data_IF_031603624467
#
_entry.id   IF_031603624467
#
_cell.length_a   1.000
_cell.length_b   1.000
_cell.length_c   1.000
_cell.angle_alpha   90.00
_cell.angle_beta   90.00
_cell.angle_gamma   90.00
#
_symmetry.space_group_name_H-M   'P 1'
#
loop_
_entity.id
_entity.type
_entity.pdbx_description
1 polymer ?
#
# COMPACT_ATOMS: atom_id res chain seq x y z
N UNK A 1 2.65 -26.89 40.54
CA UNK A 1 2.07 -27.59 39.01
C UNK A 1 0.54 -28.00 39.12
N UNK A 2 -0.06 -28.12 38.16
CA UNK A 2 -1.59 -28.66 38.45
C UNK A 2 -1.43 -29.13 36.69
N UNK A 3 -2.06 -30.38 36.97
CA UNK A 3 -2.34 -31.08 35.95
C UNK A 3 -3.65 -31.81 35.56
N UNK A 4 -4.33 -31.27 34.26
CA UNK A 4 -5.77 -31.50 34.18
C UNK A 4 -5.92 -32.36 33.27
N UNK A 5 -6.76 -33.93 33.21
CA UNK A 5 -7.27 -34.43 32.42
C UNK A 5 -8.86 -34.86 32.75
N UNK A 6 -9.74 -34.18 33.47
CA UNK A 6 -10.81 -33.86 33.59
C UNK A 6 -11.13 -32.73 33.97
N UNK A 7 -12.47 -32.74 34.40
CA UNK A 7 -12.98 -31.60 34.64
C UNK A 7 -12.33 -30.77 35.99
N UNK A 8 -11.75 -29.61 36.04
CA UNK A 8 -11.11 -28.68 37.14
C UNK A 8 -11.80 -26.85 37.14
N UNK A 9 -12.18 -27.20 38.40
CA UNK A 9 -12.59 -25.62 38.41
C UNK A 9 -11.70 -25.15 40.05
N UNK A 10 -11.07 -23.90 39.87
CA UNK A 10 -10.32 -23.14 40.74
C UNK A 10 -11.40 -21.85 41.26
N UNK A 11 -11.56 -21.74 42.66
CA UNK A 11 -12.04 -20.01 42.60
C UNK A 11 -10.95 -18.83 42.24
N UNK A 12 -9.71 -18.61 42.66
CA UNK A 12 -8.92 -17.71 42.82
C UNK A 12 -7.54 -18.28 42.98
N UNK A 13 -6.44 -17.76 42.19
CA UNK A 13 -5.15 -18.46 42.31
C UNK A 13 -4.25 -16.78 42.58
N UNK A 14 -3.44 -17.29 43.73
CA UNK A 14 -3.21 -16.18 44.90
C UNK A 14 -1.26 -16.59 44.71
N UNK A 15 -0.69 -15.44 44.12
CA UNK A 15 0.76 -16.23 44.09
C UNK A 15 1.50 -14.90 45.49
N UNK A 16 0.87 -15.15 46.50
CA UNK A 16 2.16 -14.98 48.12
C UNK A 16 2.80 -15.38 48.20
N UNK A 17 3.82 -16.22 47.27
CA UNK A 17 5.25 -16.11 48.24
C UNK A 17 6.61 -15.59 46.90
N UNK A 18 6.96 -14.83 47.22
CA UNK A 18 8.22 -14.44 46.06
C UNK A 18 8.98 -15.16 45.03
N UNK A 19 8.99 -15.38 44.11
CA UNK A 19 9.54 -15.88 43.27
C UNK A 19 8.76 -17.66 43.26
N UNK A 20 7.80 -17.32 43.52
CA UNK A 20 6.89 -18.19 43.74
C UNK A 20 6.54 -18.82 41.64
N UNK A 21 6.36 -20.06 41.33
CA UNK A 21 5.89 -20.76 39.87
C UNK A 21 5.02 -21.70 40.12
N UNK A 22 3.90 -21.35 39.12
CA UNK A 22 2.75 -21.70 38.92
C UNK A 22 2.98 -22.72 37.56
N UNK A 23 3.22 -23.34 36.85
CA UNK A 23 3.21 -24.37 35.74
C UNK A 23 1.60 -25.20 35.58
N UNK A 24 0.95 -24.77 35.32
CA UNK A 24 -0.82 -24.92 34.14
C UNK A 24 -0.42 -26.03 33.29
N UNK A 25 -0.92 -27.23 33.08
CA UNK A 25 -0.80 -28.38 31.74
C UNK A 25 -2.02 -28.90 31.96
N UNK A 26 -2.30 -30.09 30.76
CA UNK A 26 -3.42 -30.78 30.72
C UNK A 26 -3.81 -30.85 29.16
N UNK A 27 -5.15 -31.73 29.55
CA UNK A 27 -5.45 -31.89 27.74
C UNK A 27 -7.06 -31.46 27.83
N UNK A 28 -7.34 -30.94 28.90
CA UNK A 28 -8.90 -30.73 29.24
C UNK A 28 -8.97 -29.20 29.76
N UNK A 29 -9.79 -28.54 29.52
CA UNK A 29 -10.19 -27.21 29.72
C UNK A 29 -10.04 -27.09 31.77
N UNK A 30 -9.28 -25.92 31.82
CA UNK A 30 -9.26 -25.76 33.29
C UNK A 30 -9.69 -24.11 33.30
N UNK A 31 -10.47 -24.42 34.55
CA UNK A 31 -11.45 -22.86 35.09
C UNK A 31 -11.09 -22.41 35.96
N UNK A 32 -10.39 -20.95 36.10
CA UNK A 32 -10.53 -19.89 37.10
C UNK A 32 -11.20 -19.38 37.49
N UNK A 33 -12.96 -19.05 37.93
CA UNK A 33 -13.60 -18.57 37.92
C UNK A 33 -13.53 -17.19 38.96
N UNK A 34 -12.58 -16.93 39.42
CA UNK A 34 -12.36 -15.72 39.76
C UNK A 34 -10.89 -14.98 39.32
N UNK A 35 -9.88 -14.55 39.82
CA UNK A 35 -9.14 -13.50 39.54
C UNK A 35 -7.47 -14.80 39.46
N UNK A 36 -6.56 -14.05 39.35
CA UNK A 36 -4.98 -14.90 39.09
C UNK A 36 -4.33 -13.50 39.63
N UNK A 37 -4.18 -13.25 40.65
CA UNK A 37 -3.51 -12.03 41.54
C UNK A 37 -1.47 -12.27 41.73
N UNK A 38 -0.94 -11.31 41.02
CA UNK A 38 0.33 -11.99 41.32
C UNK A 38 0.61 -10.83 42.67
N UNK A 39 0.77 -11.12 44.17
CA UNK A 39 1.09 -10.70 45.25
C UNK A 39 2.27 -10.11 45.73
N UNK A 40 2.77 -11.38 45.86
CA UNK A 40 4.10 -11.21 45.46
C UNK A 40 5.47 -11.10 44.11
N UNK A 41 6.56 -10.36 44.71
CA UNK A 41 7.54 -9.99 43.32
C UNK A 41 7.88 -11.16 42.89
N UNK A 42 8.36 -11.35 41.44
CA UNK A 42 9.11 -12.28 40.88
C UNK A 42 8.15 -13.78 40.66
N UNK A 43 7.20 -13.30 40.44
CA UNK A 43 6.09 -14.82 40.58
C UNK A 43 5.76 -15.32 39.18
N UNK A 44 5.52 -16.32 38.59
CA UNK A 44 5.74 -17.08 37.42
C UNK A 44 4.27 -17.62 37.41
N UNK A 45 3.45 -17.33 36.35
CA UNK A 45 2.29 -18.31 35.79
C UNK A 45 2.72 -19.23 34.31
N UNK A 46 2.76 -19.81 34.14
CA UNK A 46 2.76 -20.66 32.89
C UNK A 46 1.96 -21.44 32.77
N UNK A 47 1.27 -21.20 31.46
CA UNK A 47 0.10 -21.96 30.56
C UNK A 47 0.91 -22.99 29.60
N UNK A 48 0.89 -24.37 29.96
CA UNK A 48 1.59 -24.91 29.14
C UNK A 48 -0.09 -26.52 28.50
N UNK A 49 -0.78 -25.90 29.03
CA UNK A 49 -2.27 -26.94 28.45
C UNK A 49 -2.35 -26.86 27.03
N UNK A 50 -3.25 -27.83 26.68
CA UNK A 50 -3.37 -28.58 25.32
C UNK A 50 -4.72 -27.94 24.78
N UNK A 51 -5.60 -27.90 26.24
CA UNK A 51 -7.09 -27.30 26.23
C UNK A 51 -6.72 -26.09 27.05
N UNK A 52 -7.97 -25.42 26.58
CA UNK A 52 -8.07 -23.86 27.21
C UNK A 52 -7.68 -23.63 28.78
N UNK A 53 -7.10 -22.79 29.21
CA UNK A 53 -7.08 -21.65 30.89
C UNK A 53 -8.10 -20.71 30.57
N UNK A 54 -9.42 -21.02 30.68
CA UNK A 54 -10.81 -20.45 31.15
C UNK A 54 -10.27 -19.21 32.78
N UNK A 55 -10.22 -17.78 32.25
CA UNK A 55 -10.06 -16.77 33.58
C UNK A 55 -11.41 -16.01 33.48
N UNK A 56 -12.35 -16.33 34.35
CA UNK A 56 -13.33 -15.26 33.92
C UNK A 56 -13.65 -14.31 35.04
N UNK A 57 -12.40 -13.79 35.45
CA UNK A 57 -12.53 -12.29 36.15
C UNK A 57 -10.93 -11.59 34.90
N UNK A 58 -10.34 -11.87 35.93
CA UNK A 58 -8.94 -10.89 35.54
C UNK A 58 -7.70 -11.49 35.80
N UNK A 59 -6.62 -11.15 34.83
CA UNK A 59 -5.07 -11.24 35.57
C UNK A 59 -4.65 -9.83 36.17
N UNK A 60 -4.40 -10.15 37.55
CA UNK A 60 -4.35 -8.91 38.26
C UNK A 60 -2.66 -8.86 38.66
N UNK A 61 -2.05 -7.56 38.59
CA UNK A 61 -0.52 -7.60 38.72
C UNK A 61 -0.53 -6.89 40.23
N UNK A 62 -0.37 -7.10 41.13
CA UNK A 62 -0.49 -6.48 42.25
C UNK A 62 0.92 -6.20 43.21
N UNK A 63 2.10 -6.79 42.05
CA UNK A 63 3.64 -6.67 42.94
C UNK A 63 3.99 -6.37 41.33
N UNK A 64 5.55 -6.61 41.78
CA UNK A 64 6.50 -6.19 40.48
C UNK A 64 7.57 -7.31 40.04
N UNK A 65 7.78 -7.47 38.18
CA UNK A 65 8.54 -8.11 37.99
C UNK A 65 7.71 -9.74 37.89
N UNK A 66 6.63 -9.64 38.00
CA UNK A 66 5.94 -11.09 37.78
C UNK A 66 5.87 -11.22 36.15
N UNK A 67 5.21 -12.71 35.66
CA UNK A 67 5.01 -13.34 34.70
C UNK A 67 3.56 -14.24 34.25
N UNK A 68 3.23 -14.11 32.93
CA UNK A 68 2.25 -15.11 32.54
C UNK A 68 3.19 -15.52 31.04
N UNK A 69 3.74 -16.38 31.18
CA UNK A 69 4.29 -17.23 30.05
C UNK A 69 2.41 -18.38 29.48
N UNK A 70 2.34 -17.87 28.22
CA UNK A 70 1.41 -18.88 27.74
C UNK A 70 1.92 -19.50 26.62
N UNK A 71 1.84 -20.99 27.02
CA UNK A 71 2.52 -21.86 25.48
C UNK A 71 0.91 -22.47 24.66
N UNK A 72 -0.70 -22.02 24.92
CA UNK A 72 -1.78 -22.95 25.06
C UNK A 72 -2.49 -21.42 25.02
N UNK A 73 -3.74 -22.18 25.14
CA UNK A 73 -5.11 -20.86 24.96
C UNK A 73 -5.33 -20.48 26.39
N UNK A 74 -5.53 -18.82 26.43
CA UNK A 74 -5.71 -18.47 27.20
C UNK A 74 -7.08 -17.99 27.46
N UNK A 75 -8.28 -17.45 27.98
CA UNK A 75 -9.38 -16.67 27.31
C UNK A 75 -9.63 -15.91 29.06
N UNK A 76 -9.71 -14.34 28.70
CA UNK A 76 -9.44 -13.85 29.53
C UNK A 76 -11.20 -13.16 29.71
N UNK A 77 -12.11 -12.88 30.44
CA UNK A 77 -13.14 -12.60 30.19
C UNK A 77 -13.17 -10.94 31.21
N UNK A 78 -12.44 -10.37 31.26
CA UNK A 78 -12.12 -9.00 32.25
C UNK A 78 -10.93 -8.31 31.30
N UNK A 79 -10.37 -8.07 32.35
CA UNK A 79 -8.70 -7.54 31.77
C UNK A 79 -7.53 -8.13 32.13
N UNK A 80 -6.59 -7.38 31.85
CA UNK A 80 -5.04 -7.75 32.97
C UNK A 80 -4.73 -6.48 33.05
N UNK A 81 -5.03 -6.54 34.81
CA UNK A 81 -4.65 -4.83 35.49
C UNK A 81 -3.28 -5.17 36.27
N UNK A 82 -2.56 -3.91 36.08
CA UNK A 82 -1.36 -3.50 37.20
C UNK A 82 -1.68 -2.64 37.83
N UNK A 83 -2.08 -2.80 38.97
CA UNK A 83 -2.85 -2.35 40.30
C UNK A 83 -2.27 -0.81 40.91
N UNK A 84 -1.32 -0.49 40.79
CA UNK A 84 -0.62 0.72 41.35
C UNK A 84 0.90 1.23 40.89
N UNK A 85 1.28 2.47 40.74
CA UNK A 85 2.52 3.01 40.33
C UNK A 85 3.32 2.62 41.31
N UNK A 86 4.48 1.75 40.12
CA UNK A 86 5.45 1.52 41.05
C UNK A 86 5.42 -0.27 40.74
N UNK A 87 4.47 -0.98 40.28
CA UNK A 87 4.35 -2.50 39.71
C UNK A 87 4.74 -2.81 38.30
N UNK A 88 6.30 -2.57 38.53
CA UNK A 88 7.01 -1.94 37.18
C UNK A 88 7.76 -3.54 36.91
N UNK A 89 7.85 -3.72 35.07
CA UNK A 89 8.89 -5.15 34.58
C UNK A 89 7.56 -6.27 34.99
N UNK A 90 6.35 -5.93 35.11
CA UNK A 90 5.71 -6.76 35.04
C UNK A 90 5.10 -7.51 33.13
N UNK A 91 5.47 -9.05 33.09
CA UNK A 91 5.08 -9.20 31.17
C UNK A 91 4.01 -10.40 31.45
N UNK A 92 3.26 -10.06 30.00
CA UNK A 92 2.57 -10.90 29.51
C UNK A 92 3.44 -11.87 28.17
N UNK A 93 4.18 -12.36 27.83
CA UNK A 93 4.48 -13.80 27.05
C UNK A 93 3.54 -14.54 26.29
N UNK A 94 3.00 -14.50 25.09
CA UNK A 94 2.34 -15.20 24.44
C UNK A 94 3.20 -15.46 23.31
N UNK A 95 3.59 -17.21 23.58
CA UNK A 95 4.62 -17.66 23.09
C UNK A 95 3.67 -18.19 21.56
N UNK A 96 5.01 -17.97 20.50
CA UNK A 96 4.47 -18.93 19.28
C UNK A 96 3.50 -19.79 18.98
N UNK A 97 2.57 -19.92 18.23
CA UNK A 97 0.98 -21.14 18.27
C UNK A 97 0.22 -20.79 19.67
N UNK A 98 0.56 -19.98 20.62
CA UNK A 98 -0.56 -19.88 21.65
C UNK A 98 -1.33 -18.62 21.49
N UNK A 99 -2.55 -18.68 22.25
CA UNK A 99 -3.42 -18.12 21.72
C UNK A 99 -4.27 -17.21 23.02
N UNK A 100 -4.18 -15.91 23.14
CA UNK A 100 -4.82 -15.25 24.44
C UNK A 100 -5.77 -14.36 23.58
N UNK A 101 -6.77 -14.48 24.46
CA UNK A 101 -8.17 -13.63 24.43
C UNK A 101 -8.33 -13.01 25.65
N UNK A 102 -8.47 -11.63 25.54
CA UNK A 102 -8.60 -10.70 26.05
C UNK A 102 -10.00 -9.37 25.62
N UNK A 103 -10.76 -9.55 26.51
CA UNK A 103 -11.98 -8.73 27.03
C UNK A 103 -11.92 -7.38 26.87
N UNK A 104 -11.77 -6.91 28.25
CA UNK A 104 -11.92 -5.59 28.42
C UNK A 104 -10.99 -4.32 28.41
N UNK A 105 -9.63 -4.70 29.04
CA UNK A 105 -9.50 -3.68 29.18
C UNK A 105 -7.87 -3.84 29.68
N UNK A 106 -6.44 -3.35 29.01
CA UNK A 106 -5.12 -3.81 29.58
C UNK A 106 -4.87 -2.25 30.34
N UNK A 107 -4.79 -2.43 32.01
CA UNK A 107 -4.90 -1.31 32.81
C UNK A 107 -3.73 -1.26 33.13
N UNK A 108 -2.69 -0.13 33.25
CA UNK A 108 -1.73 -0.10 33.89
C UNK A 108 -1.42 1.48 34.76
N UNK A 109 -1.17 1.39 35.81
CA UNK A 109 -1.10 2.79 36.53
C UNK A 109 0.15 3.75 36.55
N UNK A 110 0.57 3.92 35.16
CA UNK A 110 1.93 4.35 35.45
C UNK A 110 2.96 3.58 35.53
N UNK A 111 2.83 2.54 34.66
CA UNK A 111 4.05 1.52 35.03
C UNK A 111 4.62 0.97 34.16
N UNK A 112 5.60 0.61 33.95
CA UNK A 112 6.32 -0.57 32.97
C UNK A 112 5.63 -2.07 32.87
N UNK A 113 4.78 -2.28 32.28
CA UNK A 113 4.24 -3.06 31.53
C UNK A 113 4.47 -4.12 30.43
N UNK A 114 4.46 -4.85 29.66
CA UNK A 114 4.85 -5.67 28.51
C UNK A 114 4.10 -6.73 27.68
N UNK A 115 3.89 -6.73 27.13
CA UNK A 115 3.41 -7.50 26.30
C UNK A 115 4.06 -8.11 25.31
N UNK A 116 4.47 -9.48 25.01
CA UNK A 116 5.38 -9.98 24.49
C UNK A 116 5.21 -11.42 23.72
N UNK A 117 4.26 -10.68 22.15
CA UNK A 117 3.61 -11.21 21.19
C UNK A 117 4.23 -12.61 20.27
N UNK A 118 4.68 -13.52 20.34
CA UNK A 118 4.94 -14.63 19.48
C UNK A 118 3.55 -15.26 18.59
N UNK A 119 2.69 -15.13 19.36
CA UNK A 119 1.32 -16.10 19.24
C UNK A 119 0.13 -15.14 18.46
N UNK A 120 -0.99 -15.53 18.68
CA UNK A 120 -2.10 -14.95 18.57
C UNK A 120 -2.79 -13.70 19.65
N UNK A 121 -3.15 -12.94 19.51
CA UNK A 121 -3.49 -12.21 20.84
C UNK A 121 -5.13 -11.73 19.63
N UNK A 122 -6.85 -11.60 20.34
CA UNK A 122 -7.67 -10.73 19.83
C UNK A 122 -7.59 -10.49 21.11
N UNK A 123 -7.58 -9.10 21.01
CA UNK A 123 -8.07 -8.11 22.33
C UNK A 123 -9.68 -6.88 21.81
N UNK A 124 -10.56 -7.44 22.34
CA UNK A 124 -11.47 -6.18 22.26
C UNK A 124 -11.85 -5.39 23.21
N UNK A 125 -10.76 -4.92 23.66
CA UNK A 125 -10.37 -4.12 24.55
C UNK A 125 -9.61 -2.85 24.85
N UNK A 126 -9.79 -2.01 24.90
CA UNK A 126 -8.57 -0.95 25.21
C UNK A 126 -7.65 -0.90 26.16
N UNK A 127 -6.34 -0.32 25.63
CA UNK A 127 -5.58 -0.22 26.03
C UNK A 127 -5.30 1.21 27.21
N UNK A 128 -5.25 1.39 28.40
CA UNK A 128 -5.27 2.52 29.40
C UNK A 128 -3.69 2.80 30.08
N UNK A 129 -3.27 3.69 29.76
CA UNK A 129 -1.98 4.59 30.48
C UNK A 129 -0.99 3.50 29.60
N UNK A 130 0.30 3.64 29.93
CA UNK A 130 1.87 2.99 29.47
C UNK A 130 1.97 1.90 29.18
N UNK A 131 1.52 1.07 27.88
CA UNK A 131 1.76 0.25 27.62
C UNK A 131 2.95 -0.68 26.52
N UNK A 132 3.59 -1.27 26.91
CA UNK A 132 4.48 -1.46 25.97
C UNK A 132 4.61 -2.87 24.96
N UNK A 133 4.32 -3.03 23.96
CA UNK A 133 3.77 -4.05 23.08
C UNK A 133 4.71 -4.49 21.95
N UNK A 134 5.06 -5.96 21.96
CA UNK A 134 5.65 -6.16 21.06
C UNK A 134 5.15 -7.24 20.22
N UNK A 135 4.67 -7.14 18.56
CA UNK A 135 4.19 -8.11 18.09
C UNK A 135 5.31 -8.80 17.35
N UNK A 136 6.31 -9.68 17.46
CA UNK A 136 7.25 -10.86 17.41
C UNK A 136 7.05 -11.04 15.87
N UNK A 137 7.84 -11.49 15.14
CA UNK A 137 7.87 -12.16 13.63
C UNK A 137 6.58 -13.23 14.11
N UNK A 138 5.97 -13.78 12.67
CA UNK A 138 5.09 -14.21 12.64
C UNK A 138 3.31 -14.01 13.45
N UNK A 139 3.48 -13.13 13.94
CA UNK A 139 2.63 -13.41 15.76
C UNK A 139 1.47 -12.14 14.77
N UNK A 140 0.35 -12.49 15.14
CA UNK A 140 -0.89 -11.74 15.02
C UNK A 140 -1.83 -10.84 16.00
N UNK A 141 -2.35 -9.80 15.80
CA UNK A 141 -2.51 -9.08 17.25
C UNK A 141 -3.82 -8.42 16.38
N UNK A 142 -4.79 -8.70 16.89
CA UNK A 142 -5.88 -8.53 16.27
C UNK A 142 -6.74 -7.77 17.74
N UNK A 143 -7.10 -5.88 16.94
CA UNK A 143 -7.20 -5.38 18.08
C UNK A 143 -8.52 -4.77 17.35
N UNK A 144 -9.80 -4.88 18.15
CA UNK A 144 -10.77 -4.47 18.14
C UNK A 144 -11.81 -3.38 18.67
N UNK A 145 -10.49 -2.63 19.33
CA UNK A 145 -11.41 -1.25 20.68
C UNK A 145 -11.03 -0.05 19.62
N UNK A 146 -12.08 0.48 19.55
CA UNK A 146 -12.25 2.22 19.11
C UNK A 146 -11.32 3.27 20.28
N UNK A 147 -10.92 3.14 21.42
CA UNK A 147 -10.85 4.11 22.10
C UNK A 147 -9.08 4.28 21.98
N UNK A 148 -8.40 5.29 21.40
CA UNK A 148 -7.05 5.71 21.47
C UNK A 148 -6.45 5.93 22.54
N UNK A 149 -5.24 5.56 22.76
CA UNK A 149 -4.48 5.34 23.94
C UNK A 149 -2.97 5.90 23.33
N UNK A 150 -2.64 7.46 23.15
CA UNK A 150 -1.24 7.95 22.76
C UNK A 150 -0.35 7.55 23.92
N UNK A 151 -0.16 6.55 24.16
CA UNK A 151 0.66 6.35 26.20
C UNK A 151 1.15 4.87 25.61
N UNK A 152 0.79 4.36 24.60
CA UNK A 152 1.00 3.11 24.02
C UNK A 152 2.73 2.98 23.37
N UNK A 153 3.17 2.09 23.81
CA UNK A 153 4.78 1.78 22.90
C UNK A 153 4.56 0.60 22.05
N UNK A 154 3.71 1.13 20.93
CA UNK A 154 3.41 -0.35 19.74
C UNK A 154 5.00 -0.34 18.96
N UNK A 155 5.43 -1.77 19.60
CA UNK A 155 6.82 -2.20 18.38
C UNK A 155 6.30 -3.40 17.56
N UNK A 156 5.85 -3.31 16.43
CA UNK A 156 5.45 -4.01 15.57
C UNK A 156 6.27 -4.28 14.03
N UNK A 157 7.68 -3.65 13.73
CA UNK A 157 8.14 -4.41 12.58
C UNK A 157 9.58 -5.67 13.03
N UNK A 158 8.96 -6.61 13.60
CA UNK A 158 9.55 -7.88 13.73
C UNK A 158 9.01 -9.16 12.32
N UNK A 159 9.95 -9.22 11.62
CA UNK A 159 10.18 -10.41 10.55
C UNK A 159 8.98 -10.10 10.05
N UNK A 160 7.58 -11.52 10.22
CA UNK A 160 6.87 -11.49 9.17
C UNK A 160 5.03 -11.27 9.86
N UNK A 161 5.03 -10.44 11.22
CA UNK A 161 4.13 -9.89 11.64
C UNK A 161 3.32 -9.36 11.41
N UNK A 162 1.99 -9.32 11.61
CA UNK A 162 0.34 -8.76 11.35
C UNK A 162 -0.01 -8.01 12.57
N UNK A 163 -0.06 -6.59 12.62
CA UNK A 163 -1.01 -6.03 13.65
C UNK A 163 -2.56 -5.58 12.34
N UNK A 164 -3.54 -6.19 12.92
CA UNK A 164 -5.31 -5.98 12.38
C UNK A 164 -6.23 -5.03 13.48
N UNK A 165 -6.19 -3.63 12.98
CA UNK A 165 -7.30 -3.18 13.32
C UNK A 165 -8.89 -3.61 12.78
N UNK A 166 -9.37 -4.45 13.77
CA UNK A 166 -10.59 -4.98 13.07
C UNK A 166 -11.62 -4.64 13.79
N UNK A 167 -11.82 -3.75 14.79
CA UNK A 167 -13.24 -3.09 14.96
C UNK A 167 -13.95 -3.41 14.26
N UNK A 168 -15.85 -3.54 14.67
CA UNK A 168 -16.68 -3.06 13.35
C UNK A 168 -17.20 -1.32 13.01
N UNK A 169 -16.65 -1.18 14.40
CA UNK A 169 -16.99 0.40 14.30
C UNK A 169 -15.75 1.03 13.86
N UNK A 170 -15.98 3.02 14.13
CA UNK A 170 -14.56 3.65 14.39
C UNK A 170 -13.15 2.81 14.82
N UNK A 171 -12.25 3.35 14.30
CA UNK A 171 -10.95 2.99 15.54
C UNK A 171 -10.29 3.94 14.45
N UNK A 172 -9.34 4.33 15.86
CA UNK A 172 -7.87 4.96 15.29
C UNK A 172 -6.74 4.55 15.47
N UNK A 173 -6.14 4.35 14.20
CA UNK A 173 -4.35 3.59 13.80
C UNK A 173 -4.02 4.34 14.63
N UNK A 174 -3.01 3.51 15.45
CA UNK A 174 -1.58 3.90 16.06
C UNK A 174 -0.66 4.11 15.64
N UNK A 175 0.25 4.89 15.44
CA UNK A 175 1.60 5.08 15.02
C UNK A 175 2.53 3.94 15.60
N UNK A 176 3.28 2.87 15.12
CA UNK A 176 4.06 2.42 15.83
C UNK A 176 5.74 2.95 16.32
N UNK A 177 6.31 2.53 17.36
CA UNK A 177 7.49 3.36 17.44
C UNK A 177 8.76 2.89 16.57
N UNK A 178 8.40 1.72 16.19
CA UNK A 178 9.33 1.60 14.63
C UNK A 178 8.59 1.66 13.64
N UNK A 179 7.71 0.62 13.34
CA UNK A 179 7.13 0.71 11.85
C UNK A 179 5.57 -0.40 11.79
N UNK A 180 5.01 -0.42 11.19
CA UNK A 180 4.07 -1.87 11.13
C UNK A 180 4.92 -2.49 9.94
N UNK A 181 5.22 -4.37 10.58
CA UNK A 181 5.42 -5.03 9.70
C UNK A 181 4.69 -4.96 8.19
N UNK A 182 3.40 -5.71 8.95
CA UNK A 182 2.12 -5.84 7.86
C UNK A 182 1.39 -4.66 8.86
N UNK A 183 0.04 -4.60 7.61
CA UNK A 183 -0.87 -3.26 8.22
C UNK A 183 -2.21 -4.07 7.74
N UNK A 184 -3.05 -4.47 8.41
CA UNK A 184 -4.46 -5.30 8.11
C UNK A 184 -5.46 -4.12 8.70
N UNK A 185 -6.09 -3.77 7.89
CA UNK A 185 -7.75 -3.23 8.35
C UNK A 185 -8.57 -3.85 8.09
N UNK A 186 -9.42 -4.83 8.32
CA UNK A 186 -10.42 -5.67 8.61
C UNK A 186 -11.88 -5.90 9.27
N UNK A 187 -13.05 -6.22 8.88
CA UNK A 187 -14.25 -5.95 9.32
C UNK A 187 -14.83 -4.82 8.67
N UNK A 188 -15.09 -3.70 9.67
CA UNK A 188 -15.57 -2.60 8.77
C UNK A 188 -15.27 -1.34 10.27
N UNK A 189 -16.11 -0.12 9.33
CA UNK A 189 -16.05 0.88 10.08
C UNK A 189 -14.69 1.73 9.11
N UNK A 190 -14.57 3.38 9.90
CA UNK A 190 -13.47 3.80 9.34
C UNK A 190 -12.79 3.69 9.99
N UNK A 191 -10.96 3.21 9.79
CA UNK A 191 -10.13 3.26 10.31
C UNK A 191 -8.73 4.34 9.94
N UNK A 192 -9.29 5.44 11.02
CA UNK A 192 -8.10 7.01 10.71
C UNK A 192 -6.82 6.94 11.39
N UNK A 193 -5.94 7.24 10.11
CA UNK A 193 -4.39 7.38 10.67
C UNK A 193 -4.81 8.46 11.45
N UNK A 194 -3.76 8.35 12.87
CA UNK A 194 -3.30 9.68 13.53
C UNK A 194 -1.76 10.07 13.12
N UNK A 195 -1.32 9.47 12.19
CA UNK A 195 0.53 10.17 11.62
C UNK A 195 0.55 9.14 10.52
N UNK A 196 2.01 9.68 10.13
CA UNK A 196 2.60 9.25 8.93
C UNK A 196 2.46 7.58 9.15
N UNK A 197 2.20 7.20 8.03
CA UNK A 197 1.96 5.05 8.24
C UNK A 197 3.43 5.17 7.71
N UNK A 198 4.43 4.09 8.13
CA UNK A 198 5.60 3.41 7.98
C UNK A 198 4.89 2.00 8.25
N UNK A 199 4.90 1.16 6.99
CA UNK A 199 5.04 -0.04 6.49
C UNK A 199 5.88 -0.66 5.73
N UNK A 200 6.41 -1.46 6.56
CA UNK A 200 7.94 -2.28 5.41
C UNK A 200 7.47 -3.50 5.73
N UNK A 201 5.91 -3.76 5.22
CA UNK A 201 5.47 -5.59 4.31
C UNK A 201 4.08 -4.63 4.00
N UNK A 202 2.84 -5.84 4.17
CA UNK A 202 2.03 -5.11 3.39
C UNK A 202 0.65 -4.56 3.84
N UNK A 203 -0.02 -3.81 3.39
CA UNK A 203 -1.15 -3.20 3.67
C UNK A 203 -2.45 -3.51 3.25
N UNK A 204 -3.12 -4.19 4.00
CA UNK A 204 -4.38 -4.65 3.33
C UNK A 204 -6.04 -3.86 4.37
N UNK A 205 -6.69 -3.38 3.07
CA UNK A 205 -7.55 -2.90 3.49
C UNK A 205 -9.07 -3.68 3.09
N UNK A 206 -9.71 -4.55 3.80
CA UNK A 206 -11.00 -5.85 3.25
C UNK A 206 -11.92 -5.26 4.21
N UNK A 207 -12.95 -6.08 3.62
CA UNK A 207 -14.35 -6.47 4.20
C UNK A 207 -15.15 -4.89 3.84
N UNK A 208 -15.87 -3.87 4.63
CA UNK A 208 -16.16 -3.00 4.53
C UNK A 208 -15.47 -2.13 5.30
N UNK A 209 -14.08 -1.90 5.68
CA UNK A 209 -13.17 -1.38 6.43
C UNK A 209 -13.04 -0.07 5.65
N UNK A 210 -12.34 1.38 6.03
CA UNK A 210 -12.18 2.49 5.43
C UNK A 210 -11.26 2.48 6.10
N UNK A 211 -9.71 2.53 5.21
CA UNK A 211 -8.07 3.58 5.54
C UNK A 211 -8.95 5.05 5.38
N UNK A 212 -8.87 5.55 6.50
CA UNK A 212 -8.72 7.10 6.50
C UNK A 212 -7.58 8.03 6.43
N UNK A 213 -6.77 7.94 5.90
CA UNK A 213 -5.35 8.20 5.99
C UNK A 213 -5.06 9.66 6.93
N UNK A 214 -6.36 10.38 6.91
CA UNK A 214 -6.44 12.07 7.65
C UNK A 214 -5.46 12.77 7.16
N UNK A 215 -5.09 13.08 5.78
CA UNK A 215 -3.85 13.87 4.85
C UNK A 215 -2.43 13.38 5.36
N UNK A 216 -2.28 12.20 6.31
CA UNK A 216 -1.06 11.28 6.62
C UNK A 216 -0.72 10.71 5.49
N UNK A 217 0.72 10.74 5.58
CA UNK A 217 1.91 10.07 4.30
C UNK A 217 1.91 8.36 4.72
N UNK A 218 2.05 7.71 3.45
CA UNK A 218 1.98 6.07 3.41
C UNK A 218 3.39 6.00 3.12
N UNK A 219 4.05 5.25 3.70
CA UNK A 219 5.58 4.61 2.95
C UNK A 219 5.38 3.08 3.26
N UNK A 220 5.05 2.29 1.91
CA UNK A 220 5.29 1.20 1.88
C UNK A 220 6.24 0.83 1.20
N UNK A 221 6.52 -0.33 1.81
CA UNK A 221 7.60 -1.48 1.34
C UNK A 221 7.33 -2.75 0.65
N UNK A 222 5.87 -3.41 0.93
CA UNK A 222 5.46 -4.48 0.38
C UNK A 222 3.69 -4.14 -0.33
N UNK A 223 3.27 -4.73 -0.45
CA UNK A 223 2.17 -4.77 -1.40
C UNK A 223 0.76 -3.72 -0.91
N UNK A 224 0.01 -2.92 -1.37
CA UNK A 224 -1.57 -2.17 -1.38
C UNK A 224 -2.37 -3.55 -1.71
N UNK A 225 -2.92 -4.11 -1.17
CA UNK A 225 -4.43 -4.74 -0.94
C UNK A 225 -5.46 -4.13 -0.77
N UNK A 226 -6.58 -3.90 -1.58
CA UNK A 226 -7.81 -2.77 -0.98
C UNK A 226 -8.98 -3.77 -1.50
N UNK A 227 -9.60 -3.98 -0.64
CA UNK A 227 -11.21 -4.78 -1.28
C UNK A 227 -12.18 -3.66 -0.15
N UNK A 228 -11.60 -2.88 0.71
CA UNK A 228 -12.50 -2.08 1.08
C UNK A 228 -12.48 -0.72 0.65
N UNK A 229 -12.51 0.29 1.12
CA UNK A 229 -12.56 1.94 0.81
C UNK A 229 -10.94 2.38 1.38
N UNK A 230 -10.43 2.94 0.53
CA UNK A 230 -9.06 3.98 1.22
C UNK A 230 -9.63 5.57 0.77
N UNK A 231 -9.86 6.15 1.78
CA UNK A 231 -10.22 7.49 1.99
C UNK A 231 -8.65 8.55 2.02
N UNK A 232 -8.09 8.74 0.89
CA UNK A 232 -7.03 9.89 1.23
C UNK A 232 -6.70 10.93 1.64
N UNK A 233 -8.33 11.28 2.03
CA UNK A 233 -8.23 12.55 2.63
C UNK A 233 -9.00 14.35 2.39
N UNK A 234 -8.56 15.19 2.55
CA UNK A 234 -9.13 16.15 1.63
C UNK A 234 -8.86 16.34 0.28
N UNK A 235 -9.94 16.42 -1.08
CA UNK A 235 -9.87 15.84 -1.82
C UNK A 235 -9.79 17.08 -2.67
N UNK A 236 -9.17 17.12 -4.28
CA UNK A 236 -8.56 18.06 -4.55
C UNK A 236 -9.35 19.15 -5.03
N UNK A 237 -9.15 20.56 -4.90
CA UNK A 237 -7.60 21.07 -5.16
C UNK A 237 -6.88 21.17 -3.69
N UNK A 238 -5.99 20.33 -3.05
CA UNK A 238 -5.42 20.54 -2.11
C UNK A 238 -4.91 19.51 -1.18
N UNK A 239 -5.22 18.00 -1.63
CA UNK A 239 -4.73 16.51 -1.10
C UNK A 239 -3.33 16.45 -0.49
N UNK A 240 -2.79 16.64 0.10
CA UNK A 240 -1.46 16.45 0.53
C UNK A 240 -0.93 15.11 0.75
N UNK A 241 -1.74 14.27 0.75
CA UNK A 241 -1.58 12.57 1.21
C UNK A 241 -0.71 12.38 0.15
N UNK A 242 0.43 11.50 0.03
CA UNK A 242 1.10 10.87 -0.71
C UNK A 242 1.39 9.51 -0.01
N UNK A 243 1.00 8.24 -1.23
CA UNK A 243 1.02 7.20 -0.89
C UNK A 243 2.59 6.96 -1.46
N UNK A 244 3.91 6.35 -0.70
CA UNK A 244 5.04 5.99 -1.73
C UNK A 244 5.72 4.76 -1.74
N UNK A 245 5.57 3.90 -3.13
CA UNK A 245 6.24 2.65 -2.66
C UNK A 245 7.72 2.76 -2.91
N UNK A 246 8.40 2.03 -1.91
CA UNK A 246 9.90 2.04 -1.34
C UNK A 246 10.10 0.78 -1.40
N UNK A 247 9.58 -0.02 -1.74
CA UNK A 247 10.43 -1.57 -1.41
C UNK A 247 11.41 -1.92 -2.23
N UNK A 248 12.24 -3.11 -1.86
CA UNK A 248 13.31 -3.66 -2.82
C UNK A 248 13.22 -4.62 -3.31
N UNK A 249 11.51 -5.12 -3.76
CA UNK A 249 11.59 -6.51 -4.84
C UNK A 249 9.71 -5.90 -5.80
N UNK A 250 9.20 -6.47 -6.28
CA UNK A 250 8.17 -6.14 -6.91
C UNK A 250 6.95 -5.97 -5.90
N UNK A 251 6.66 -4.21 -6.28
CA UNK A 251 5.13 -4.39 -5.11
C UNK A 251 3.85 -4.26 -6.02
N UNK A 252 3.01 -4.49 -5.20
CA UNK A 252 1.85 -5.25 -6.44
C UNK A 252 0.55 -3.62 -5.77
N UNK A 253 -0.33 -3.31 -6.83
CA UNK A 253 -1.21 -2.52 -6.20
C UNK A 253 -2.47 -3.57 -6.72
N UNK A 254 -3.81 -3.60 -6.34
CA UNK A 254 -4.71 -4.72 -5.89
C UNK A 254 -5.87 -4.38 -5.63
N UNK A 255 -6.89 -3.74 -6.32
CA UNK A 255 -8.32 -3.50 -5.97
C UNK A 255 -9.18 -3.75 -7.16
N UNK A 256 -10.26 -4.17 -7.42
CA UNK A 256 -10.59 -4.82 -7.90
C UNK A 256 -12.01 -3.88 -9.06
N UNK A 257 -12.33 -2.72 -8.24
CA UNK A 257 -13.29 -1.76 -8.09
C UNK A 257 -12.08 -0.23 -8.97
N UNK A 258 -11.08 -0.43 -8.97
CA UNK A 258 -9.72 0.95 -9.13
C UNK A 258 -9.68 1.42 -7.80
N UNK A 259 -7.95 1.97 -8.20
CA UNK A 259 -7.47 2.50 -6.72
C UNK A 259 -7.56 3.78 -7.09
N UNK A 260 -7.32 4.88 -6.16
CA UNK A 260 -6.75 6.10 -5.94
C UNK A 260 -6.31 6.86 -5.31
N UNK A 261 -5.72 7.80 -5.82
CA UNK A 261 -4.68 8.44 -4.70
C UNK A 261 -4.57 9.38 -4.84
N UNK A 262 -4.00 10.47 -4.05
CA UNK A 262 -3.96 12.16 -4.29
C UNK A 262 -2.28 12.21 -5.24
N UNK A 263 -1.69 11.85 -4.69
CA UNK A 263 -0.22 11.68 -4.79
C UNK A 263 0.46 10.40 -4.57
N UNK A 264 1.13 9.89 -5.64
CA UNK A 264 1.47 8.77 -5.52
C UNK A 264 3.34 8.60 -5.99
N UNK A 265 3.89 8.35 -5.17
CA UNK A 265 5.40 8.12 -5.70
C UNK A 265 5.66 6.85 -5.55
N UNK A 266 6.48 6.48 -6.83
CA UNK A 266 7.19 5.38 -6.61
C UNK A 266 8.50 5.30 -6.59
N UNK A 267 9.48 4.53 -5.78
CA UNK A 267 10.77 4.76 -5.30
C UNK A 267 11.56 3.53 -4.75
N UNK A 268 10.84 2.24 -6.06
CA UNK A 268 11.40 1.36 -6.03
C UNK A 268 12.52 0.90 -7.22
N UNK A 269 13.70 1.08 -6.74
CA UNK A 269 14.80 0.68 -7.97
C UNK A 269 15.02 -0.53 -8.07
N UNK A 270 14.30 -1.81 -8.47
CA UNK A 270 14.19 -2.77 -8.59
C UNK A 270 13.16 -3.54 -9.80
N UNK A 271 12.33 -3.90 -9.47
CA UNK A 271 11.02 -4.31 -10.67
C UNK A 271 10.32 -3.21 -10.26
N UNK A 272 10.00 -2.70 -9.79
CA UNK A 272 8.82 -1.19 -9.54
C UNK A 272 7.50 -1.67 -8.90
N UNK A 273 6.59 -0.99 -9.71
CA UNK A 273 5.02 -1.37 -9.12
C UNK A 273 4.28 -2.01 -10.47
N UNK A 274 3.79 -3.07 -9.86
CA UNK A 274 2.73 -3.49 -10.79
C UNK A 274 1.36 -3.62 -10.83
N UNK A 275 0.58 -3.27 -11.50
CA UNK A 275 -0.95 -3.26 -11.20
C UNK A 275 -1.63 -4.80 -11.47
N UNK A 276 -2.20 -5.54 -10.05
CA UNK A 276 -2.53 -7.12 -10.13
C UNK A 276 -3.65 -6.91 -10.39
N UNK A 277 -5.05 -6.39 -10.15
CA UNK A 277 -6.40 -6.36 -10.07
C UNK A 277 -6.93 -4.97 -10.50
N UNK A 278 -6.45 -3.74 -11.35
CA UNK A 278 -7.65 -2.87 -11.47
C UNK A 278 -6.63 -1.64 -11.56
N UNK A 279 -7.84 -0.37 -12.56
CA UNK A 279 -7.04 1.07 -12.84
C UNK A 279 -6.32 1.44 -11.65
N UNK A 280 -5.70 2.51 -11.79
CA UNK A 280 -5.15 3.84 -10.69
C UNK A 280 -5.45 4.99 -11.06
N UNK A 281 -5.81 5.99 -10.35
CA UNK A 281 -5.84 7.09 -10.76
C UNK A 281 -4.93 7.70 -9.56
N UNK A 282 -4.43 8.77 -9.75
CA UNK A 282 -3.36 9.58 -9.21
C UNK A 282 -4.49 11.05 -9.86
N UNK A 283 -4.57 11.59 -8.51
CA UNK A 283 -5.47 12.62 -8.55
C UNK A 283 -4.50 14.03 -9.21
N UNK A 284 -3.54 14.47 -8.18
CA UNK A 284 -2.63 15.87 -8.18
C UNK A 284 -1.02 15.35 -8.32
N UNK A 285 -0.29 14.22 -7.75
CA UNK A 285 1.07 14.39 -8.34
C UNK A 285 1.44 13.10 -8.63
N UNK A 286 1.88 12.52 -9.72
CA UNK A 286 3.07 11.13 -10.00
C UNK A 286 4.24 11.55 -9.62
N UNK A 287 4.99 10.98 -8.84
CA UNK A 287 6.30 11.21 -8.72
C UNK A 287 7.30 9.64 -9.16
N UNK A 288 7.99 9.73 -10.39
CA UNK A 288 8.59 8.90 -10.86
C UNK A 288 9.87 9.14 -10.17
N UNK A 289 10.88 8.49 -9.15
CA UNK A 289 11.95 8.73 -8.62
C UNK A 289 12.70 7.69 -9.40
N UNK A 290 12.39 6.32 -9.31
CA UNK A 290 12.78 4.98 -9.77
C UNK A 290 12.22 3.74 -9.60
N UNK A 291 12.37 3.11 -10.28
CA UNK A 291 11.35 1.71 -10.95
C UNK A 291 10.48 2.42 -12.00
N UNK A 292 10.17 0.96 -12.58
CA UNK A 292 8.84 0.96 -13.82
C UNK A 292 7.35 1.27 -12.87
N UNK A 293 6.78 1.45 -13.79
CA UNK A 293 5.02 1.06 -13.36
C UNK A 293 4.33 0.26 -14.22
N UNK A 294 3.79 -1.06 -13.85
CA UNK A 294 3.62 -2.02 -14.95
C UNK A 294 2.08 -1.77 -14.79
N UNK A 295 1.07 -1.46 -15.31
CA UNK A 295 -0.45 -1.55 -15.56
C UNK A 295 -0.94 -2.77 -16.16
N UNK A 296 -0.10 -3.52 -16.66
CA UNK A 296 -0.65 -4.50 -17.23
C UNK A 296 -1.68 -4.58 -18.48
N UNK A 297 -3.10 -4.73 -18.06
CA UNK A 297 -3.83 -4.40 -19.03
C UNK A 297 -4.73 -2.94 -18.37
N UNK A 298 -4.16 -2.91 -17.36
CA UNK A 298 -5.23 -1.79 -16.56
C UNK A 298 -4.46 -0.87 -17.54
N UNK A 299 -5.32 0.58 -16.71
CA UNK A 299 -4.77 1.72 -16.77
C UNK A 299 -4.51 2.55 -15.70
N UNK A 300 -2.95 3.43 -16.04
CA UNK A 300 -2.67 4.18 -14.69
C UNK A 300 -2.73 5.59 -15.40
N UNK A 301 -3.84 6.38 -14.68
CA UNK A 301 -4.29 7.55 -14.94
C UNK A 301 -4.28 8.76 -13.89
N UNK A 302 -3.70 10.27 -14.79
CA UNK A 302 -3.21 11.29 -14.15
C UNK A 302 -3.79 12.40 -14.41
N UNK A 303 -4.99 13.03 -13.36
CA UNK A 303 -5.15 14.12 -13.64
C UNK A 303 -7.43 13.42 -13.25
N UNK A 304 -7.86 14.06 -12.99
CA UNK A 304 -9.38 13.89 -13.26
C UNK A 304 -10.16 15.04 -13.55
N UNK A 305 -11.39 14.96 -14.05
CA UNK A 305 -12.46 15.53 -14.55
C UNK A 305 -12.99 16.38 -13.24
N UNK A 306 -12.91 15.86 -12.02
CA UNK A 306 -13.96 16.58 -10.66
C UNK A 306 -14.21 17.71 -10.58
N UNK A 307 -12.73 18.50 -10.48
CA UNK A 307 -12.23 20.12 -10.85
C UNK A 307 -12.03 20.67 -11.47
N UNK A 308 -13.15 20.91 -12.75
CA UNK A 308 -12.74 21.64 -13.89
C UNK A 308 -11.56 20.99 -14.99
N UNK A 309 -11.29 20.24 -14.93
CA UNK A 309 -9.84 19.74 -15.35
C UNK A 309 -8.85 19.51 -14.60
N UNK A 310 -8.14 18.91 -13.92
CA UNK A 310 -7.16 18.67 -13.08
C UNK A 310 -6.00 17.75 -14.29
N UNK A 311 -5.25 18.63 -14.57
CA UNK A 311 -4.00 18.00 -15.54
C UNK A 311 -3.07 16.79 -14.63
N UNK A 312 -2.93 17.03 -13.06
CA UNK A 312 -1.96 16.27 -12.64
C UNK A 312 -0.52 17.07 -12.94
N UNK A 313 0.32 16.91 -11.79
CA UNK A 313 1.71 17.19 -12.12
C UNK A 313 2.64 15.67 -12.40
N UNK A 314 3.01 15.69 -13.40
CA UNK A 314 4.25 14.26 -13.35
C UNK A 314 5.54 15.21 -13.06
N UNK A 315 6.28 14.15 -12.13
CA UNK A 315 7.59 14.60 -11.93
C UNK A 315 8.36 13.18 -12.09
N UNK A 316 9.00 13.32 -13.36
CA UNK A 316 9.39 12.34 -13.71
C UNK A 316 11.21 12.61 -13.74
N UNK A 317 11.95 11.16 -12.87
CA UNK A 317 13.72 11.20 -12.81
C UNK A 317 14.25 10.15 -13.63
N UNK A 318 13.08 8.52 -13.45
CA UNK A 318 13.68 7.85 -13.61
C UNK A 318 12.28 6.53 -13.83
N UNK A 319 12.38 5.36 -14.17
CA UNK A 319 11.28 4.66 -14.44
C UNK A 319 10.30 4.88 -16.08
N UNK A 320 10.12 3.79 -16.40
CA UNK A 320 9.21 3.55 -18.01
C UNK A 320 7.83 2.69 -17.02
N UNK A 321 6.43 3.65 -17.77
CA UNK A 321 5.11 3.12 -17.68
C UNK A 321 5.06 1.77 -18.78
N UNK A 322 5.05 0.74 -18.37
CA UNK A 322 4.93 -0.53 -19.31
C UNK A 322 3.34 -0.48 -19.59
N UNK A 323 2.61 0.01 -20.33
CA UNK A 323 1.16 -0.58 -20.33
C UNK A 323 0.40 1.43 -20.71
N UNK A 324 -0.48 1.36 -20.33
CA UNK A 324 -1.27 2.43 -20.47
C UNK A 324 -1.41 3.39 -19.27
N UNK A 325 -0.51 4.45 -20.18
CA UNK A 325 -0.75 5.95 -19.39
C UNK A 325 -1.63 6.75 -20.17
N UNK A 326 -2.56 7.33 -19.52
CA UNK A 326 -3.71 8.20 -19.66
C UNK A 326 -3.50 9.48 -18.83
N UNK A 327 -3.46 11.06 -19.48
CA UNK A 327 -3.34 12.04 -18.64
C UNK A 327 -4.33 12.72 -18.98
N UNK A 328 -4.89 13.90 -18.30
CA UNK A 328 -5.62 14.67 -18.58
C UNK A 328 -5.13 16.34 -19.06
N UNK A 329 -5.54 16.27 -19.68
CA UNK A 329 -5.08 17.77 -20.35
C UNK A 329 -6.05 19.25 -20.36
N UNK A 330 -4.96 20.11 -20.20
CA UNK A 330 -6.12 21.49 -20.02
C UNK A 330 -6.15 22.57 -20.87
N UNK A 331 -4.18 22.47 -20.85
CA UNK A 331 -4.08 23.56 -21.65
C UNK A 331 -2.96 23.73 -22.83
N UNK A 332 -2.69 24.89 -23.65
CA UNK A 332 -1.51 24.73 -24.55
C UNK A 332 -0.06 24.76 -24.27
N UNK A 333 0.41 25.34 -24.37
CA UNK A 333 1.99 25.47 -24.46
C UNK A 333 3.16 25.03 -23.33
N UNK A 334 2.49 23.62 -22.89
CA UNK A 334 3.68 22.70 -21.93
C UNK A 334 3.84 21.49 -22.71
N UNK A 335 5.27 20.74 -22.89
CA UNK A 335 5.31 19.55 -23.15
C UNK A 335 5.06 18.76 -22.35
N UNK A 336 4.21 17.66 -22.60
CA UNK A 336 3.10 16.58 -22.38
C UNK A 336 4.46 15.20 -22.72
N UNK A 337 5.23 15.04 -21.46
CA UNK A 337 5.67 14.24 -21.33
C UNK A 337 4.76 12.63 -20.93
N UNK A 338 5.15 11.20 -21.67
CA UNK A 338 4.51 10.38 -21.56
C UNK A 338 5.52 9.26 -21.32
N UNK A 339 6.27 8.78 -20.17
CA UNK A 339 7.63 8.19 -19.90
C UNK A 339 6.67 6.40 -20.21
N UNK A 340 6.12 6.43 -21.29
CA UNK A 340 6.04 4.94 -21.67
C UNK A 340 7.12 3.89 -22.10
N UNK A 341 7.74 3.05 -22.39
CA UNK A 341 8.06 2.18 -23.27
C UNK A 341 8.29 0.30 -22.24
N UNK A 342 9.36 0.18 -22.56
CA UNK A 342 9.28 -1.58 -22.36
C UNK A 342 10.10 -1.71 -21.01
N UNK A 343 10.48 -2.95 -20.43
CA UNK A 343 11.30 -3.25 -19.07
C UNK A 343 12.31 -3.02 -19.15
N UNK A 344 13.01 -2.26 -20.85
CA UNK A 344 14.21 -2.02 -20.70
C UNK A 344 14.81 -1.16 -22.22
N UNK A 345 14.08 -0.51 -22.57
CA UNK A 345 13.47 0.36 -23.29
C UNK A 345 12.57 1.71 -23.00
N UNK A 346 13.51 3.02 -23.18
CA UNK A 346 12.29 4.16 -22.67
C UNK A 346 11.97 4.96 -23.89
N UNK A 347 10.93 4.53 -24.54
CA UNK A 347 9.99 4.97 -25.49
C UNK A 347 9.22 6.12 -25.00
N UNK A 348 9.85 7.00 -24.84
CA UNK A 348 8.99 7.99 -24.42
C UNK A 348 8.32 8.79 -25.17
N UNK A 349 7.27 9.23 -25.17
CA UNK A 349 6.36 10.39 -26.09
C UNK A 349 6.15 11.65 -25.15
N UNK A 350 6.54 12.53 -25.99
CA UNK A 350 6.43 14.26 -25.75
C UNK A 350 5.53 14.65 -26.56
N UNK A 351 4.49 15.08 -26.40
CA UNK A 351 3.80 16.12 -27.13
C UNK A 351 3.23 17.21 -26.53
N UNK A 352 3.28 18.52 -27.84
CA UNK A 352 2.98 19.60 -27.48
C UNK A 352 2.02 20.67 -28.27
N UNK A 353 1.07 20.82 -27.45
CA UNK A 353 -0.45 21.29 -28.13
C UNK A 353 -0.14 23.06 -28.38
N UNK A 354 -0.46 23.20 -29.41
CA UNK A 354 -0.61 24.56 -30.20
C UNK A 354 -1.99 25.16 -29.89
N UNK A 355 -3.02 24.14 -30.54
CA UNK A 355 -4.54 24.31 -29.83
C UNK A 355 -5.01 23.17 -29.47
N UNK A 356 -5.87 23.12 -28.51
CA UNK A 356 -6.32 22.10 -27.69
C UNK A 356 -7.87 22.19 -27.24
N UNK A 357 -8.92 21.82 -27.72
CA UNK A 357 -10.04 21.17 -26.37
C UNK A 357 -9.36 20.66 -25.77
N UNK A 358 -9.81 20.72 -23.78
CA UNK A 358 -9.44 19.58 -22.88
C UNK A 358 -9.94 18.70 -23.25
N UNK A 359 -9.50 17.69 -22.27
CA UNK A 359 -9.54 16.23 -22.21
C UNK A 359 -8.44 15.13 -21.56
N UNK A 360 -8.14 14.50 -22.01
CA UNK A 360 -7.27 13.20 -21.90
C UNK A 360 -7.21 12.16 -23.17
N UNK A 361 -5.49 12.12 -22.85
CA UNK A 361 -4.81 11.51 -23.96
C UNK A 361 -4.52 10.07 -23.18
N UNK A 362 -4.29 9.08 -24.00
CA UNK A 362 -4.42 7.65 -23.60
C UNK A 362 -2.92 7.52 -24.95
N UNK A 363 -1.55 7.23 -23.90
CA UNK A 363 -0.47 6.66 -24.34
C UNK A 363 -0.04 5.26 -24.19
N UNK A 364 0.60 4.48 -25.27
CA UNK A 364 0.98 3.01 -24.62
C UNK A 364 2.09 2.86 -25.87
N UNK A 365 3.28 2.50 -25.50
CA UNK A 365 4.60 2.03 -26.50
C UNK A 365 3.59 0.50 -26.76
N UNK A 366 3.96 0.45 -27.89
CA UNK A 366 3.83 -1.60 -28.32
C UNK A 366 4.72 -2.08 -29.16
N UNK A 367 5.64 -3.12 -28.48
CA UNK A 367 7.15 -3.59 -29.23
C UNK A 367 6.59 -4.32 -30.27
N UNK A 368 5.94 -4.42 -31.31
CA UNK A 368 5.53 -5.05 -32.67
C UNK A 368 5.47 -4.29 -34.15
N UNK A 369 5.97 -4.86 -34.62
CA UNK A 369 5.84 -4.66 -36.28
C UNK A 369 4.21 -4.03 -36.59
N UNK A 370 3.98 -2.50 -36.63
CA UNK A 370 3.03 -2.24 -37.35
C UNK A 370 2.64 -2.40 -38.68
N UNK A 371 3.81 -2.99 -39.25
CA UNK A 371 3.34 -3.33 -40.72
C UNK A 371 3.47 -1.83 -41.70
N UNK A 372 3.12 -2.02 -42.93
CA UNK A 372 3.66 -1.36 -43.98
C UNK A 372 2.68 -0.75 -45.02
N UNK A 373 1.42 -0.68 -44.48
CA UNK A 373 0.02 -0.39 -45.56
C UNK A 373 0.33 1.48 -45.82
N UNK A 374 -0.17 1.51 -46.92
CA UNK A 374 -0.13 2.68 -47.08
C UNK A 374 1.60 3.06 -47.87
N UNK A 375 2.69 2.77 -47.44
CA UNK A 375 3.79 2.86 -48.48
C UNK A 375 4.13 2.39 -49.39
N UNK A 376 5.00 3.35 -50.39
CA UNK A 376 5.66 4.11 -49.56
C UNK A 376 5.22 5.41 -50.06
N UNK A 377 5.81 6.12 -49.53
CA UNK A 377 5.21 7.75 -48.83
C UNK A 377 6.12 8.29 -49.64
N UNK A 378 5.78 9.69 -50.19
CA UNK A 378 7.14 10.99 -50.74
C UNK A 378 7.14 12.21 -49.68
N UNK A 379 7.87 12.45 -49.20
CA UNK A 379 8.24 13.84 -49.33
C UNK A 379 9.14 14.62 -48.92
N UNK A 380 9.61 16.13 -49.99
CA UNK A 380 10.62 16.50 -50.23
C UNK A 380 11.01 15.88 -51.11
N UNK A 381 12.42 15.22 -51.60
CA UNK A 381 13.30 14.52 -52.29
C UNK A 381 13.19 12.78 -51.85
N UNK A 382 12.74 12.67 -50.86
CA UNK A 382 12.79 11.46 -50.29
C UNK A 382 11.58 10.51 -50.27
N UNK A 383 11.85 9.08 -50.57
CA UNK A 383 10.98 8.34 -50.63
C UNK A 383 10.98 7.06 -49.57
N UNK A 384 10.05 7.01 -48.49
CA UNK A 384 9.91 5.80 -47.40
C UNK A 384 9.60 5.10 -48.05
N UNK A 385 10.48 3.91 -47.97
CA UNK A 385 9.39 2.16 -48.68
C UNK A 385 9.43 1.36 -47.07
N UNK A 386 9.99 1.61 -46.35
CA UNK A 386 9.97 0.85 -44.93
C UNK A 386 9.64 1.80 -43.85
N UNK A 387 9.24 0.89 -43.03
CA UNK A 387 9.19 1.42 -41.42
C UNK A 387 10.36 0.64 -40.42
N UNK A 388 10.28 0.97 -39.22
CA UNK A 388 10.86 -0.04 -38.53
C UNK A 388 9.74 -0.64 -38.10
N UNK A 389 10.54 -2.00 -37.58
CA UNK A 389 9.42 -3.29 -36.75
C UNK A 389 9.55 -3.66 -34.89
N UNK A 390 10.35 -2.49 -34.97
CA UNK A 390 10.46 -2.59 -33.28
C UNK A 390 9.35 -2.06 -32.61
N UNK A 391 8.34 -1.35 -32.78
CA UNK A 391 7.45 -0.82 -32.25
C UNK A 391 6.79 0.22 -32.90
N UNK A 392 5.61 1.38 -32.28
CA UNK A 392 4.99 2.13 -32.25
C UNK A 392 4.15 2.38 -31.31
N UNK A 393 3.64 3.98 -30.94
CA UNK A 393 3.34 4.42 -30.32
C UNK A 393 1.85 4.39 -30.44
N UNK A 394 1.18 3.84 -29.77
CA UNK A 394 -0.74 4.15 -29.41
C UNK A 394 -1.38 5.46 -28.87
N UNK A 395 -1.72 6.17 -28.96
CA UNK A 395 -2.16 7.37 -28.84
C UNK A 395 -3.43 7.57 -29.28
N UNK A 396 -4.42 7.78 -27.84
CA UNK A 396 -5.87 7.42 -28.30
C UNK A 396 -6.36 8.77 -27.30
N UNK A 397 -7.53 9.61 -27.76
CA UNK A 397 -7.81 10.57 -27.36
C UNK A 397 -9.44 10.34 -26.46
N UNK A 398 -9.65 10.62 -25.79
CA UNK A 398 -10.37 10.61 -25.18
C UNK A 398 -11.23 11.98 -23.69
N UNK A 399 -12.37 11.81 -24.15
CA UNK A 399 -13.11 12.57 -22.95
C UNK A 399 -12.91 14.40 -23.48
N UNK A 400 -13.37 14.39 -24.61
CA UNK A 400 -13.67 15.90 -25.42
C UNK A 400 -12.26 15.94 -25.96
N UNK A 401 -10.79 15.46 -25.66
CA UNK A 401 -9.64 16.00 -26.38
C UNK A 401 -9.87 16.39 -27.78
N UNK A 402 -9.41 17.22 -28.37
CA UNK A 402 -9.35 17.38 -29.44
C UNK A 402 -8.35 18.35 -29.73
N UNK A 403 -7.70 18.05 -30.70
CA UNK A 403 -6.55 19.47 -31.65
C UNK A 403 -6.07 19.14 -32.96
N UNK A 404 -5.92 20.00 -33.76
CA UNK A 404 -5.39 20.34 -34.81
C UNK A 404 -3.90 20.89 -35.14
N UNK A 405 -3.26 20.77 -34.27
CA UNK A 405 -2.18 21.52 -34.53
C UNK A 405 -1.18 21.41 -32.96
N UNK A 406 -0.27 20.61 -33.34
CA UNK A 406 0.50 20.23 -31.99
C UNK A 406 2.05 19.49 -32.67
N UNK A 407 3.03 19.05 -31.74
CA UNK A 407 4.36 18.72 -32.21
C UNK A 407 4.27 17.53 -31.62
N UNK A 408 5.05 16.70 -31.89
CA UNK A 408 5.44 15.20 -31.40
C UNK A 408 6.89 15.15 -31.44
N UNK A 409 7.45 14.88 -30.74
CA UNK A 409 9.03 14.34 -30.55
C UNK A 409 8.90 12.49 -29.62
N UNK A 410 9.31 11.54 -30.23
CA UNK A 410 9.26 9.97 -29.49
C UNK A 410 10.79 9.48 -30.17
N UNK A 411 11.07 9.27 -28.70
CA UNK A 411 12.22 8.50 -28.72
C UNK A 411 12.18 7.06 -29.04
N UNK A 412 13.14 6.65 -29.99
CA UNK A 412 12.71 5.65 -30.31
C UNK A 412 14.13 4.64 -30.14
N UNK A 413 14.23 4.44 -28.90
CA UNK A 413 15.12 3.11 -28.38
C UNK A 413 15.04 2.06 -27.99
N UNK A 414 15.74 1.40 -28.55
CA UNK A 414 15.84 -0.05 -28.95
C UNK A 414 15.23 -0.43 -30.57
N UNK A 415 15.34 0.67 -31.25
CA UNK A 415 14.95 0.70 -33.08
C UNK A 415 16.75 0.28 -33.21
N UNK A 416 16.20 -0.69 -34.38
CA UNK A 416 17.73 -1.10 -34.83
C UNK A 416 18.20 -1.86 -36.30
N UNK A 417 17.16 -1.84 -36.69
CA UNK A 417 15.99 -2.28 -38.63
C UNK A 417 16.84 -1.13 -39.13
N UNK A 418 17.03 0.18 -38.95
CA UNK A 418 17.76 1.24 -39.75
C UNK A 418 18.89 2.17 -38.59
N UNK A 419 19.49 2.69 -39.22
CA UNK A 419 19.84 3.71 -38.51
C UNK A 419 19.18 4.97 -38.42
N UNK A 420 18.64 5.98 -37.09
CA UNK A 420 18.20 7.11 -37.14
C UNK A 420 18.89 8.19 -37.99
N UNK A 421 18.47 8.44 -38.67
CA UNK A 421 19.45 9.79 -39.11
C UNK A 421 18.64 10.95 -39.32
N UNK A 422 18.58 12.35 -39.25
CA UNK A 422 18.26 13.70 -39.59
C UNK A 422 17.17 13.53 -40.65
N UNK A 423 17.68 12.35 -41.98
CA UNK A 423 16.18 12.19 -42.68
C UNK A 423 14.82 11.02 -42.43
N UNK A 424 15.23 11.26 -40.90
CA UNK A 424 13.96 9.90 -40.42
C UNK A 424 12.89 10.83 -40.14
N UNK A 425 11.60 10.09 -40.71
CA UNK A 425 10.22 10.48 -40.39
C UNK A 425 9.43 9.88 -39.27
N UNK A 426 8.69 10.62 -38.53
CA UNK A 426 7.74 10.34 -37.86
C UNK A 426 6.36 9.98 -39.02
N UNK A 427 5.78 8.60 -38.90
CA UNK A 427 4.19 8.53 -39.97
C UNK A 427 3.05 8.22 -38.75
N UNK A 428 2.18 8.53 -39.28
CA UNK A 428 1.05 8.37 -38.66
C UNK A 428 -0.24 7.80 -39.29
N UNK A 429 -0.96 6.47 -38.53
CA UNK A 429 -2.02 6.14 -39.35
C UNK A 429 -3.44 5.94 -38.16
N UNK A 430 -4.56 5.45 -38.68
CA UNK A 430 -5.21 5.23 -37.48
C UNK A 430 -6.14 3.60 -37.45
N UNK A 431 -5.57 2.92 -36.76
CA UNK A 431 -6.99 1.77 -36.44
C UNK A 431 -6.12 0.77 -37.34
N UNK A 432 -4.71 0.65 -38.13
CA UNK A 432 -4.14 -0.02 -38.60
C UNK A 432 -4.54 0.06 -39.84
N UNK A 433 -4.83 1.47 -40.40
CA UNK A 433 -4.83 2.05 -41.96
C UNK A 433 -3.67 2.47 -42.59
N UNK A 434 -3.83 2.62 -43.41
CA UNK A 434 -2.77 3.38 -44.55
C UNK A 434 -2.53 4.38 -43.89
N UNK A 435 -0.75 4.15 -43.62
CA UNK A 435 0.66 4.82 -42.95
C UNK A 435 0.25 6.59 -44.06
N UNK A 436 0.38 8.10 -43.47
CA UNK A 436 0.01 8.80 -43.80
C UNK A 436 1.37 10.04 -43.27
N UNK A 437 1.77 10.85 -43.96
CA UNK A 437 2.71 12.36 -43.35
C UNK A 437 1.26 13.36 -43.29
N UNK A 438 1.50 13.46 -41.88
CA UNK A 438 1.01 15.01 -41.06
C UNK A 438 1.44 15.85 -40.59
N UNK A 439 1.70 16.99 -40.70
CA UNK A 439 2.40 18.01 -40.54
C UNK A 439 3.67 17.90 -41.17
N UNK A 440 4.66 18.55 -40.60
CA UNK A 440 6.15 19.14 -41.41
C UNK A 440 7.21 18.22 -40.68
N UNK A 441 7.73 17.62 -41.71
CA UNK A 441 9.03 17.20 -41.14
C UNK A 441 9.99 17.79 -40.08
N UNK A 442 10.75 17.63 -39.43
CA UNK A 442 11.63 18.28 -38.52
C UNK A 442 12.94 17.11 -38.47
N UNK A 443 14.37 17.59 -38.39
CA UNK A 443 15.15 17.08 -38.47
C UNK A 443 15.61 16.11 -37.21
N UNK A 444 15.66 14.90 -37.03
CA UNK A 444 15.84 13.57 -36.12
C UNK A 444 17.62 14.15 -35.50
N UNK A 445 17.14 13.49 -33.85
CA UNK A 445 18.51 13.77 -33.20
C UNK A 445 18.57 12.71 -32.89
N UNK A 446 19.52 11.47 -33.08
CA UNK A 446 19.11 10.28 -32.89
C UNK A 446 19.82 10.07 -31.22
N UNK A 447 18.72 9.26 -30.59
CA UNK A 447 17.46 8.38 -30.87
C UNK A 447 16.42 8.96 -31.11
N UNK A 448 16.08 10.61 -31.05
CA UNK A 448 14.75 10.81 -30.85
C UNK A 448 14.47 11.42 -31.97
N UNK A 449 13.06 11.34 -32.81
CA UNK A 449 12.30 11.63 -34.17
C UNK A 449 11.46 12.88 -33.67
N UNK A 450 11.09 13.80 -34.61
CA UNK A 450 10.03 14.80 -34.51
C UNK A 450 9.35 14.80 -36.06
N UNK A 451 8.29 15.72 -35.23
CA UNK A 451 7.12 15.98 -36.48
C UNK A 451 6.37 17.30 -35.84
N UNK A 452 6.41 18.03 -36.94
CA UNK A 452 5.92 19.79 -35.98
C UNK A 452 4.49 20.32 -36.83
N UNK A 453 3.89 20.96 -36.38
CA UNK A 453 2.24 20.96 -36.81
C UNK A 453 1.64 20.13 -37.43
N UNK A 454 1.34 18.74 -36.62
CA UNK A 454 0.99 17.61 -36.97
C UNK A 454 -0.49 18.45 -37.20
N UNK A 455 -1.37 17.94 -38.13
CA UNK A 455 -2.69 18.38 -38.59
C UNK A 455 -3.87 17.37 -38.39
N UNK A 456 -5.02 17.73 -38.66
CA UNK A 456 -5.81 16.62 -38.16
C UNK A 456 -6.17 15.68 -37.12
N UNK A 457 -7.53 15.54 -36.14
CA UNK A 457 -7.50 15.58 -35.07
C UNK A 457 -6.93 13.98 -34.23
N UNK A 458 -6.77 13.85 -33.37
CA UNK A 458 -5.93 13.15 -32.56
C UNK A 458 -7.33 11.67 -32.63
N UNK A 459 -6.89 10.46 -33.06
CA UNK A 459 -7.90 9.36 -33.40
C UNK A 459 -8.59 8.79 -31.80
N UNK A 460 -9.92 9.01 -31.80
CA UNK A 460 -10.34 7.99 -30.53
C UNK A 460 -10.33 6.45 -30.79
N UNK A 461 -9.99 6.09 -31.79
CA UNK A 461 -9.35 4.55 -31.98
C UNK A 461 -8.11 4.04 -32.02
N UNK A 462 -7.31 5.19 -31.90
CA UNK A 462 -5.85 4.45 -31.68
C UNK A 462 -5.49 4.99 -33.20
#
# INVERSE_FOLDING_TARGET
IIYNSGTFTIDDIEFQNEGGELTISGDNVITITDLVDFIDDNTILTNNSTANLDIQNQIFFSSSSSSVINNGTINITQNIWVDQTGNNNNIVSNNAGAVLNIGNIVECSNTVFSIDNSGTINQTGAFTNEVQIFNRNAATWNYSDATFNANIELFSDFGTNTFNYNAAGTQDIHIPEDAYRNLSLSNGGIKTSLGNLEVNGNLSISGTATLDANDNDINLAGDWTNTGTFDHGSPPPGGSQTVTFDGIGEQTISNASGETFDNLTINNADTGVVFSNGDVIVEETLNMTQGNIDPGTWTLTLGTDEVAGDEGTLSHTSGTIIGKFKRWIIATSTDILFPVGTDTTENFSTINFTDLTSGSLTVEYNPSDPGSAGLPLNESLYIFRNQFTEGYWDITSANTLSSTDYNIELVADGFNDFSILPASRVLARTNGGDWELRGNHADAIPDTVFRNGVTGDISTLG
#
